data_IF_915464555789
#
_entry.id   IF_915464555789
#
_cell.length_a   1.000
_cell.length_b   1.000
_cell.length_c   1.000
_cell.angle_alpha   90.00
_cell.angle_beta   90.00
_cell.angle_gamma   90.00
#
_symmetry.space_group_name_H-M   'P 1'
#
loop_
_entity.id
_entity.type
_entity.pdbx_description
1 polymer ?
#
# COMPACT_ATOMS: atom_id res chain seq x y z
N UNK A 1 -6.07 15.20 35.71
CA UNK A 1 -6.49 14.24 35.75
C UNK A 1 -8.02 14.22 35.86
N UNK A 2 -8.77 14.15 35.39
CA UNK A 2 -10.85 13.85 35.32
C UNK A 2 -10.87 12.61 34.70
N UNK A 3 -11.46 12.04 35.52
CA UNK A 3 -12.23 11.01 34.73
C UNK A 3 -13.48 10.86 34.95
N UNK A 4 -14.36 10.56 33.67
CA UNK A 4 -15.86 10.46 32.93
C UNK A 4 -15.95 9.54 32.37
N UNK A 5 -17.38 9.13 32.79
CA UNK A 5 -18.42 8.34 32.28
C UNK A 5 -19.48 8.53 31.88
N UNK A 6 -19.68 9.31 31.04
CA UNK A 6 -20.70 9.78 30.62
C UNK A 6 -20.70 11.19 29.82
N UNK A 7 -21.16 11.06 28.51
CA UNK A 7 -21.24 11.89 27.40
C UNK A 7 -21.65 13.44 28.06
N UNK A 8 -22.75 13.74 28.72
CA UNK A 8 -22.23 15.19 29.84
C UNK A 8 -20.92 15.24 30.58
N UNK A 9 -19.91 14.23 31.57
CA UNK A 9 -18.76 14.61 32.16
C UNK A 9 -17.94 14.90 31.21
N UNK A 10 -17.95 14.36 30.05
CA UNK A 10 -17.03 14.00 28.92
C UNK A 10 -17.09 15.43 28.55
N UNK A 11 -18.26 16.48 27.76
CA UNK A 11 -18.66 17.77 27.18
C UNK A 11 -18.19 19.31 28.52
N UNK A 12 -18.81 18.34 29.85
CA UNK A 12 -18.08 19.34 31.20
C UNK A 12 -16.70 19.51 31.02
N UNK A 13 -15.90 18.47 30.98
CA UNK A 13 -14.37 18.14 31.13
C UNK A 13 -14.09 19.28 30.14
N UNK A 14 -14.40 18.64 29.00
CA UNK A 14 -13.75 19.56 27.57
C UNK A 14 -14.03 21.17 28.06
N UNK A 15 -15.26 21.07 28.21
CA UNK A 15 -15.53 22.88 28.67
C UNK A 15 -15.03 23.82 29.65
N UNK A 16 -14.37 23.07 30.42
CA UNK A 16 -13.74 23.18 31.83
C UNK A 16 -12.17 23.44 31.49
N UNK A 17 -11.69 23.39 29.94
CA UNK A 17 -10.14 22.87 29.33
C UNK A 17 -9.68 21.89 30.56
N UNK A 18 -10.21 21.12 30.41
CA UNK A 18 -9.18 19.73 31.30
C UNK A 18 -8.37 19.41 30.06
N UNK A 19 -7.01 19.16 30.53
CA UNK A 19 -5.86 19.10 29.92
C UNK A 19 -5.55 17.35 29.83
N UNK A 20 -5.89 16.35 30.98
CA UNK A 20 -6.36 14.83 31.05
C UNK A 20 -7.20 14.32 31.42
N UNK A 21 -7.57 13.91 30.33
CA UNK A 21 -9.16 13.02 30.88
C UNK A 21 -9.48 11.54 30.35
N UNK A 22 -9.61 10.87 31.19
CA UNK A 22 -9.65 9.38 31.37
C UNK A 22 -10.84 9.25 31.14
N UNK A 23 -11.47 8.26 30.35
CA UNK A 23 -12.98 8.01 30.03
C UNK A 23 -12.48 6.66 30.57
N UNK A 24 -13.85 5.99 31.54
CA UNK A 24 -14.19 4.81 32.24
C UNK A 24 -15.06 4.72 31.53
N UNK A 25 -15.21 2.91 31.34
CA UNK A 25 -15.65 2.67 30.59
C UNK A 25 -16.29 2.50 29.13
N UNK A 26 -17.74 2.41 28.74
CA UNK A 26 -18.15 2.85 27.46
C UNK A 26 -19.28 4.28 27.72
N UNK A 27 -18.95 5.48 27.24
CA UNK A 27 -19.63 5.91 26.70
C UNK A 27 -20.17 6.16 25.07
N UNK A 28 -21.43 6.10 25.29
CA UNK A 28 -22.46 5.12 23.96
C UNK A 28 -23.19 7.19 23.59
N UNK A 29 -22.83 7.35 22.29
CA UNK A 29 -23.82 8.23 21.93
C UNK A 29 -23.15 9.72 21.86
N UNK A 30 -21.89 9.81 22.23
CA UNK A 30 -21.29 11.01 22.42
C UNK A 30 -21.27 11.83 21.30
N UNK A 31 -21.45 13.09 21.27
CA UNK A 31 -21.69 14.09 19.96
C UNK A 31 -20.15 14.26 19.42
N UNK A 32 -19.52 14.14 18.13
CA UNK A 32 -18.12 14.34 17.59
C UNK A 32 -17.80 15.80 18.52
N UNK A 33 -16.56 15.52 18.89
CA UNK A 33 -16.38 17.17 19.38
C UNK A 33 -14.04 17.65 19.03
N UNK A 34 -14.18 18.70 19.34
CA UNK A 34 -12.85 19.11 19.17
C UNK A 34 -12.07 18.82 20.40
N UNK A 35 -10.76 18.24 20.46
CA UNK A 35 -9.82 18.44 21.61
C UNK A 35 -9.32 19.82 22.24
N UNK A 36 -9.42 20.55 22.77
CA UNK A 36 -8.72 21.43 22.91
C UNK A 36 -7.03 21.24 22.42
N UNK A 37 -6.12 22.41 22.05
CA UNK A 37 -4.98 22.30 22.39
C UNK A 37 -3.95 21.54 23.61
N UNK A 38 -3.32 20.31 23.53
CA UNK A 38 -2.42 19.53 24.72
C UNK A 38 -2.89 18.45 25.23
N UNK A 39 -4.51 18.62 24.51
CA UNK A 39 -5.47 17.83 25.70
C UNK A 39 -4.84 15.95 25.79
N UNK A 40 -4.54 15.32 26.52
CA UNK A 40 -4.60 13.90 26.57
C UNK A 40 -5.82 13.42 27.24
N UNK A 41 -6.68 12.24 26.10
CA UNK A 41 -7.87 11.26 26.19
C UNK A 41 -7.57 9.82 25.80
N UNK A 42 -7.29 9.64 27.26
CA UNK A 42 -6.83 8.43 27.02
C UNK A 42 -8.28 7.06 27.98
N UNK A 43 -8.00 5.95 27.84
CA UNK A 43 -8.73 5.06 28.65
C UNK A 43 -10.05 4.87 28.01
N UNK A 44 -10.97 3.47 28.20
CA UNK A 44 -12.10 2.93 28.07
C UNK A 44 -12.59 3.36 26.40
N UNK A 45 -13.72 3.61 26.00
CA UNK A 45 -14.66 3.55 24.71
C UNK A 45 -15.07 4.46 24.36
N UNK A 46 -15.05 5.20 23.70
CA UNK A 46 -16.11 6.46 23.02
C UNK A 46 -17.01 5.77 21.81
N UNK A 47 -18.15 5.65 21.85
CA UNK A 47 -18.83 5.69 20.77
C UNK A 47 -20.21 6.19 20.11
N UNK A 48 -19.82 6.95 19.21
CA UNK A 48 -20.56 8.31 18.12
C UNK A 48 -21.36 7.65 17.25
N UNK A 49 -22.10 8.64 16.86
CA UNK A 49 -23.22 8.69 15.82
C UNK A 49 -23.09 9.21 14.40
N UNK A 50 -21.88 9.45 14.50
CA UNK A 50 -20.98 10.66 13.38
C UNK A 50 -19.67 9.99 13.63
N UNK A 51 -18.68 11.67 12.83
CA UNK A 51 -17.63 12.18 13.19
C UNK A 51 -17.02 11.78 14.80
N UNK A 52 -15.92 11.23 14.65
CA UNK A 52 -15.34 10.93 16.32
C UNK A 52 -14.91 12.52 16.81
N UNK A 53 -13.35 11.92 16.91
CA UNK A 53 -12.42 12.60 17.90
C UNK A 53 -11.81 13.82 16.53
N UNK A 54 -11.90 14.82 17.05
CA UNK A 54 -10.93 15.95 16.38
C UNK A 54 -9.91 16.74 16.92
N UNK A 55 -8.76 16.23 16.52
CA UNK A 55 -7.71 16.28 16.77
C UNK A 55 -7.26 18.15 16.62
N UNK A 56 -6.70 18.81 17.49
CA UNK A 56 -6.13 20.29 16.95
C UNK A 56 -4.53 20.28 16.81
N UNK A 57 -3.84 20.95 18.00
CA UNK A 57 -2.34 20.88 18.43
C UNK A 57 -1.83 19.91 19.80
N UNK A 58 -0.89 19.19 19.96
CA UNK A 58 -0.15 18.46 20.62
C UNK A 58 -0.93 17.76 21.59
N UNK A 59 -1.89 16.70 21.06
CA UNK A 59 -2.98 15.71 21.34
C UNK A 59 -2.43 14.96 21.69
N UNK A 60 -3.11 14.14 22.98
CA UNK A 60 -2.93 12.74 23.09
C UNK A 60 -3.93 12.02 23.12
N UNK A 61 -4.21 10.71 22.27
CA UNK A 61 -4.94 9.78 22.38
C UNK A 61 -3.86 8.32 22.86
N UNK A 62 -4.52 7.77 23.91
CA UNK A 62 -3.68 6.77 24.35
C UNK A 62 -4.88 5.64 24.97
N UNK A 63 -4.45 4.12 24.56
CA UNK A 63 -5.33 3.28 25.39
C UNK A 63 -7.03 3.54 25.27
N UNK A 64 -7.20 3.55 24.11
CA UNK A 64 -8.62 4.16 23.86
C UNK A 64 -9.08 3.82 22.37
N UNK A 65 -10.54 3.19 22.40
CA UNK A 65 -11.32 2.49 21.55
C UNK A 65 -12.50 3.72 20.93
N UNK A 66 -12.11 4.08 19.70
CA UNK A 66 -13.13 4.98 19.14
C UNK A 66 -13.64 4.64 18.05
N UNK A 67 -15.19 4.37 18.17
CA UNK A 67 -16.02 3.64 17.08
C UNK A 67 -16.99 4.66 16.43
N UNK A 68 -17.31 4.69 15.50
CA UNK A 68 -18.05 5.40 14.63
C UNK A 68 -18.44 4.45 13.53
N UNK A 69 -19.48 5.41 13.09
CA UNK A 69 -19.99 3.93 11.45
C UNK A 69 -18.99 3.90 10.33
N UNK A 70 -18.47 3.18 9.43
CA UNK A 70 -17.64 2.40 9.25
C UNK A 70 -17.31 3.82 7.91
N UNK A 71 -18.13 4.58 7.24
CA UNK A 71 -17.82 5.85 6.34
C UNK A 71 -17.46 7.10 7.12
N UNK A 72 -17.51 7.03 8.46
CA UNK A 72 -17.37 8.02 9.49
C UNK A 72 -16.03 8.32 9.53
N UNK A 73 -15.37 9.44 9.64
CA UNK A 73 -14.02 9.73 10.64
C UNK A 73 -13.95 9.10 11.89
N UNK A 74 -13.17 8.62 12.59
CA UNK A 74 -13.00 7.94 13.66
C UNK A 74 -12.34 8.86 14.60
N UNK A 75 -11.35 9.50 13.82
CA UNK A 75 -10.25 10.51 14.13
C UNK A 75 -9.73 11.49 12.87
N UNK A 76 -9.94 12.89 13.42
CA UNK A 76 -9.54 13.61 12.68
C UNK A 76 -8.72 14.74 12.69
N UNK A 77 -7.63 15.06 12.04
CA UNK A 77 -8.02 16.61 12.64
C UNK A 77 -8.51 18.24 12.29
N UNK A 78 -8.07 18.98 12.48
CA UNK A 78 -8.74 20.32 12.83
C UNK A 78 -7.66 20.78 11.54
N UNK A 79 -8.27 21.34 10.15
CA UNK A 79 -7.71 21.99 9.17
C UNK A 79 -7.91 23.36 9.31
N UNK A 80 -8.51 24.10 10.94
CA UNK A 80 -8.23 25.54 10.63
C UNK A 80 -7.00 25.32 11.66
N UNK A 81 -6.10 25.32 12.26
CA UNK A 81 -5.24 25.30 13.06
C UNK A 81 -3.44 25.19 11.76
N UNK A 82 -2.70 26.03 12.30
CA UNK A 82 -1.94 26.58 11.22
C UNK A 82 -0.61 25.32 11.55
N UNK A 83 -0.45 24.77 12.87
CA UNK A 83 0.92 24.19 13.28
C UNK A 83 0.11 22.42 14.17
N UNK A 84 -0.07 21.44 13.45
CA UNK A 84 -0.66 20.21 14.53
C UNK A 84 0.02 20.11 15.28
N UNK A 85 1.92 20.75 15.88
CA UNK A 85 2.71 20.32 16.95
C UNK A 85 3.26 18.64 16.64
N UNK A 86 2.60 18.15 17.67
CA UNK A 86 3.03 16.53 18.21
C UNK A 86 1.82 16.01 18.27
N UNK A 87 0.69 15.08 16.94
CA UNK A 87 -0.06 14.05 17.63
C UNK A 87 0.53 12.84 17.72
N UNK A 88 -0.05 12.60 19.10
CA UNK A 88 0.40 10.97 19.95
C UNK A 88 -0.76 10.25 19.77
N UNK A 89 -0.84 8.77 18.81
CA UNK A 89 -1.80 8.28 18.77
C UNK A 89 -0.83 6.50 19.27
N UNK A 90 -1.65 5.97 20.62
CA UNK A 90 -0.93 5.06 21.20
C UNK A 90 -1.77 4.37 21.62
N UNK A 91 -2.20 2.95 21.17
CA UNK A 91 -2.45 1.75 21.63
C UNK A 91 -3.91 2.15 21.43
N UNK A 92 -4.10 2.77 20.45
CA UNK A 92 -5.84 3.59 19.85
C UNK A 92 -6.38 2.38 18.58
N UNK A 93 -7.41 1.98 19.11
CA UNK A 93 -8.33 1.30 17.99
C UNK A 93 -9.31 2.02 17.54
N UNK A 94 -10.06 1.97 16.05
CA UNK A 94 -10.93 2.34 15.86
C UNK A 94 -11.74 1.65 15.13
N UNK A 95 -12.95 1.96 14.86
CA UNK A 95 -13.71 2.09 13.61
C UNK A 95 -14.52 3.09 12.72
N UNK A 96 -14.19 3.20 11.49
CA UNK A 96 -14.07 3.91 10.82
C UNK A 96 -12.62 4.76 11.06
N UNK A 97 -12.30 5.95 10.13
CA UNK A 97 -11.34 6.50 9.24
C UNK A 97 -10.36 6.84 10.01
N UNK A 98 -8.94 6.66 10.52
CA UNK A 98 -8.35 8.24 10.84
C UNK A 98 -7.81 8.70 9.88
N UNK A 99 -7.89 10.00 9.59
CA UNK A 99 -7.43 10.70 8.80
C UNK A 99 -6.62 12.07 9.53
N UNK A 100 -5.49 12.35 8.97
CA UNK A 100 -4.49 13.35 9.10
C UNK A 100 -3.99 14.10 7.53
N UNK A 101 -4.63 15.17 7.88
CA UNK A 101 -4.47 15.86 6.52
C UNK A 101 -3.91 17.50 7.11
N UNK A 102 -3.05 17.67 6.06
CA UNK A 102 -2.20 19.31 5.68
C UNK A 102 -3.01 20.12 4.67
N UNK A 103 -4.19 20.38 4.70
CA UNK A 103 -4.92 21.00 4.13
C UNK A 103 -4.87 22.45 4.63
N UNK A 104 -5.97 23.37 3.80
CA UNK A 104 -6.27 24.83 4.38
C UNK A 104 -5.09 25.45 5.13
N UNK A 105 -5.35 26.12 6.24
CA UNK A 105 -4.52 26.72 7.25
C UNK A 105 -3.19 25.76 7.81
N UNK A 106 -3.18 24.61 7.58
CA UNK A 106 -1.87 23.73 7.89
C UNK A 106 -0.74 23.68 7.63
N UNK A 107 -0.05 23.83 7.81
CA UNK A 107 1.41 24.02 7.47
C UNK A 107 2.97 22.75 8.32
N UNK A 108 2.38 22.24 9.53
CA UNK A 108 3.50 21.71 9.96
C UNK A 108 3.04 21.05 10.94
N UNK A 109 3.37 20.01 11.22
CA UNK A 109 2.87 19.02 11.82
C UNK A 109 4.09 17.74 12.60
N UNK A 110 4.06 17.02 13.57
CA UNK A 110 4.30 15.77 13.40
C UNK A 110 3.38 14.29 14.21
N UNK A 111 3.35 13.11 13.32
CA UNK A 111 2.06 12.17 13.85
C UNK A 111 3.26 11.12 14.47
N UNK A 112 3.33 10.76 15.83
CA UNK A 112 3.46 9.48 16.64
C UNK A 112 2.77 8.79 17.02
N UNK A 113 2.65 7.67 15.63
CA UNK A 113 1.42 6.43 16.14
C UNK A 113 2.15 5.35 16.30
N UNK A 114 1.97 4.75 17.31
CA UNK A 114 2.14 3.15 17.98
C UNK A 114 1.04 2.61 17.83
N UNK A 115 1.35 0.75 17.96
CA UNK A 115 0.03 0.42 17.86
C UNK A 115 -1.39 0.78 17.85
N UNK A 116 -1.76 1.17 16.41
CA UNK A 116 -2.84 2.09 15.66
C UNK A 116 -3.44 0.90 15.46
N UNK A 117 -4.52 0.68 15.28
CA UNK A 117 -5.42 -0.51 14.53
C UNK A 117 -6.90 0.16 14.28
N UNK A 118 -6.91 0.29 12.87
CA UNK A 118 -8.28 0.44 12.25
C UNK A 118 -9.01 -1.02 11.77
N UNK A 119 -10.45 -1.37 12.60
CA UNK A 119 -11.21 -2.83 12.82
C UNK A 119 -11.96 -2.56 10.96
N UNK A 120 -12.27 -1.75 10.97
CA UNK A 120 -12.62 -1.43 9.42
C UNK A 120 -12.87 -0.03 9.25
N UNK A 121 -13.30 0.19 7.98
CA UNK A 121 -13.48 1.80 7.42
C UNK A 121 -13.96 1.53 6.15
N UNK A 122 -15.18 2.51 5.65
CA UNK A 122 -15.29 2.67 4.23
C UNK A 122 -14.88 3.92 3.81
N UNK A 123 -13.84 3.93 3.10
CA UNK A 123 -13.24 5.48 2.52
C UNK A 123 -13.42 6.11 1.01
N UNK A 124 -14.48 4.79 0.18
CA UNK A 124 -14.62 4.88 -0.84
C UNK A 124 -15.59 6.07 -1.20
N UNK A 125 -16.46 7.09 -0.21
CA UNK A 125 -17.49 8.15 -0.43
C UNK A 125 -16.13 8.95 -0.36
N UNK A 126 -14.95 9.02 -0.05
CA UNK A 126 -14.36 10.29 0.14
C UNK A 126 -14.01 11.44 -1.00
N UNK A 127 -14.19 12.26 -0.94
CA UNK A 127 -14.26 13.16 -2.46
C UNK A 127 -12.73 13.67 -2.95
N UNK A 128 -11.60 13.50 -2.26
CA UNK A 128 -10.22 13.88 -2.23
C UNK A 128 -9.79 12.29 -2.64
N UNK A 129 -9.51 12.30 -4.12
CA UNK A 129 -8.21 11.68 -4.49
C UNK A 129 -6.83 12.00 -5.16
N UNK A 130 -6.16 10.97 -4.38
CA UNK A 130 -4.46 11.53 -5.27
C UNK A 130 -4.98 10.73 -6.82
N UNK A 131 -4.36 11.62 -7.53
CA UNK A 131 -4.14 10.86 -9.52
C UNK A 131 -2.57 10.73 -9.54
N UNK A 132 -2.38 9.98 -10.11
CA UNK A 132 -1.00 9.92 -10.51
C UNK A 132 -1.14 8.44 -11.51
N UNK A 133 -0.21 8.62 -12.60
CA UNK A 133 -0.21 7.41 -13.62
C UNK A 133 -1.11 7.13 -14.82
N UNK A 134 -2.31 8.14 -14.48
CA UNK A 134 -3.35 7.46 -15.45
C UNK A 134 -4.39 6.89 -14.57
N UNK A 135 -4.44 6.67 -13.22
CA UNK A 135 -5.22 6.22 -12.43
C UNK A 135 -5.55 7.75 -11.25
N UNK A 136 -7.00 6.93 -10.40
CA UNK A 136 -6.98 7.95 -9.08
C UNK A 136 -6.82 6.95 -7.59
N UNK A 137 -6.46 7.18 -6.71
CA UNK A 137 -6.32 6.24 -5.84
C UNK A 137 -7.23 6.35 -4.18
N UNK A 138 -7.86 5.52 -3.75
CA UNK A 138 -8.24 5.78 -2.36
C UNK A 138 -7.70 5.48 -1.62
N UNK A 139 -8.24 6.38 -0.80
CA UNK A 139 -7.52 6.93 0.51
C UNK A 139 -7.49 5.62 1.78
N UNK A 140 -6.92 5.79 2.67
CA UNK A 140 -6.73 4.34 3.52
C UNK A 140 -7.66 4.81 4.78
N UNK A 141 -7.49 3.37 5.77
CA UNK A 141 -8.41 3.24 6.75
C UNK A 141 -7.76 3.98 7.95
N UNK A 142 -6.39 3.98 7.61
CA UNK A 142 -5.05 5.20 8.13
C UNK A 142 -4.61 6.00 6.81
N UNK A 143 -5.00 7.23 7.02
CA UNK A 143 -4.49 8.13 6.13
C UNK A 143 -3.88 9.28 6.83
N UNK A 144 -2.40 9.62 6.20
CA UNK A 144 -1.36 10.29 6.56
C UNK A 144 -1.35 11.41 5.10
N UNK A 145 -1.90 12.38 5.01
CA UNK A 145 -1.65 13.01 3.60
C UNK A 145 -1.40 14.57 4.15
N UNK A 146 -0.40 15.30 3.22
CA UNK A 146 -0.18 16.54 3.15
C UNK A 146 -0.93 17.11 1.49
N UNK A 147 -1.65 17.66 1.61
CA UNK A 147 -2.27 18.36 0.17
C UNK A 147 -2.37 19.72 -0.16
N UNK A 148 -0.68 20.47 0.32
CA UNK A 148 -0.86 21.66 0.02
C UNK A 148 0.11 21.76 -0.83
N UNK A 149 -0.23 22.62 -1.90
CA UNK A 149 0.65 22.70 -3.11
C UNK A 149 2.44 24.07 -2.72
N UNK A 150 1.76 23.79 -1.67
CA UNK A 150 3.41 24.73 -1.52
C UNK A 150 4.39 24.16 -0.70
N UNK A 151 5.29 23.93 -1.13
CA UNK A 151 6.34 22.83 -1.08
C UNK A 151 7.11 23.24 0.51
N UNK A 152 6.99 24.42 0.97
CA UNK A 152 7.56 24.73 2.28
C UNK A 152 6.82 24.09 3.92
N UNK A 153 5.05 23.77 3.19
CA UNK A 153 4.74 22.74 3.80
C UNK A 153 5.02 21.41 4.21
N UNK A 154 5.22 20.99 5.25
CA UNK A 154 6.02 19.71 5.76
C UNK A 154 5.42 19.20 6.76
N UNK A 155 5.14 17.66 6.68
CA UNK A 155 4.46 17.05 7.96
C UNK A 155 5.39 15.77 8.14
N UNK A 156 5.66 15.83 9.52
CA UNK A 156 6.76 14.56 9.58
C UNK A 156 5.73 13.07 10.40
N UNK A 157 6.31 12.01 10.48
CA UNK A 157 6.21 10.97 11.26
C UNK A 157 6.73 9.86 10.92
N UNK A 158 6.46 9.04 12.88
CA UNK A 158 6.82 8.03 12.63
C UNK A 158 5.63 7.09 13.33
N UNK A 159 5.78 5.76 12.42
CA UNK A 159 4.35 5.19 11.88
C UNK A 159 4.65 3.80 12.75
N UNK A 160 4.31 3.40 13.85
CA UNK A 160 4.73 1.65 14.29
C UNK A 160 3.28 1.04 15.06
N UNK A 161 3.50 -0.17 14.15
CA UNK A 161 2.78 -1.41 14.25
C UNK A 161 1.36 -0.73 13.72
N UNK A 162 1.28 -0.27 12.59
CA UNK A 162 -0.46 0.36 11.97
C UNK A 162 -0.80 -0.90 11.71
N UNK A 163 -2.30 -1.08 11.86
CA UNK A 163 -2.57 -2.31 11.03
C UNK A 163 -4.06 -1.91 11.25
N UNK A 164 -4.57 -2.00 9.48
CA UNK A 164 -5.64 -1.74 8.89
C UNK A 164 -6.83 -2.90 8.60
N UNK A 165 -8.37 -2.83 9.03
CA UNK A 165 -9.06 -4.22 8.33
C UNK A 165 -8.55 -5.80 8.92
N UNK A 166 -9.38 -6.58 8.87
CA UNK A 166 -9.24 -8.13 9.48
C UNK A 166 -9.87 -8.72 8.11
N UNK A 167 -9.86 -10.03 7.90
CA UNK A 167 -10.33 -10.69 7.59
C UNK A 167 -11.96 -11.01 6.80
N UNK A 168 -12.29 -10.73 7.99
CA UNK A 168 -13.84 -10.95 8.12
C UNK A 168 -14.73 -9.45 7.64
N UNK A 169 -13.57 -8.38 8.09
CA UNK A 169 -14.28 -7.13 8.13
C UNK A 169 -12.66 -6.06 7.49
N UNK A 170 -12.59 -6.50 6.03
CA UNK A 170 -11.35 -5.88 5.56
C UNK A 170 -12.11 -3.93 5.93
N UNK A 171 -11.31 -3.05 5.60
CA UNK A 171 -10.90 -1.75 4.90
C UNK A 171 -11.65 -1.88 3.22
N UNK A 172 -13.01 -1.00 3.85
CA UNK A 172 -12.94 -0.56 1.85
C UNK A 172 -12.55 0.94 1.36
N UNK A 173 -11.43 0.62 0.58
CA UNK A 173 -10.91 1.43 0.24
C UNK A 173 -9.30 0.56 0.24
N UNK A 174 -8.33 1.86 0.77
CA UNK A 174 -7.01 1.54 1.06
C UNK A 174 -6.77 1.29 2.26
N UNK A 175 -5.83 0.57 2.99
CA UNK A 175 -5.10 0.18 4.11
C UNK A 175 -4.43 1.13 4.80
N UNK A 176 -3.50 1.44 4.74
CA UNK A 176 -2.57 2.48 5.23
C UNK A 176 -2.04 3.26 4.05
N UNK A 177 -2.07 4.66 3.97
CA UNK A 177 -2.41 5.78 2.96
C UNK A 177 -0.93 6.41 3.43
N UNK A 178 0.06 7.03 3.13
CA UNK A 178 0.62 7.87 3.41
C UNK A 178 0.95 8.73 1.94
N UNK A 179 0.69 10.26 1.68
CA UNK A 179 0.66 10.77 0.45
C UNK A 179 1.76 12.48 1.06
N UNK A 180 1.90 13.15 -0.20
CA UNK A 180 2.40 14.60 0.26
C UNK A 180 1.40 15.09 -1.59
N UNK A 181 1.75 16.34 -1.92
CA UNK A 181 1.19 16.70 -2.65
C UNK A 181 2.04 16.25 -4.23
N UNK A 182 0.91 16.13 -5.03
CA UNK A 182 1.30 15.26 -6.27
C UNK A 182 1.00 15.64 -7.99
N UNK A 183 1.35 16.20 -9.06
CA UNK A 183 0.82 16.48 -10.01
C UNK A 183 -0.02 15.73 -10.63
N UNK A 184 -0.67 15.69 -11.78
CA UNK A 184 -1.84 15.03 -12.69
C UNK A 184 -0.58 13.49 -13.21
N UNK A 185 0.70 13.21 -13.39
CA UNK A 185 1.59 12.32 -13.88
C UNK A 185 1.83 11.87 -12.49
N UNK A 186 1.77 11.92 -11.17
CA UNK A 186 2.28 11.32 -10.39
C UNK A 186 3.37 11.61 -9.55
N UNK A 187 4.14 12.96 -9.60
CA UNK A 187 5.54 13.02 -9.37
C UNK A 187 5.16 14.00 -8.08
N UNK A 188 5.99 14.62 -7.08
CA UNK A 188 5.38 15.16 -6.00
C UNK A 188 6.07 16.45 -6.63
N UNK A 189 5.08 17.63 -6.31
CA UNK A 189 5.04 19.43 -7.17
C UNK A 189 4.97 20.28 -5.76
N UNK A 190 4.35 19.53 -4.59
CA UNK A 190 3.99 20.48 -3.53
C UNK A 190 4.62 20.12 -2.38
N UNK A 191 3.84 20.26 -1.04
CA UNK A 191 3.85 19.89 0.28
C UNK A 191 4.51 18.21 0.68
N UNK A 192 5.19 18.00 1.63
CA UNK A 192 5.88 16.73 2.03
C UNK A 192 5.14 15.91 3.22
N UNK A 193 5.44 14.73 3.01
CA UNK A 193 5.52 13.96 4.05
C UNK A 193 6.78 13.52 4.45
N UNK A 194 7.39 13.31 4.79
CA UNK A 194 8.72 12.77 6.04
C UNK A 194 8.32 11.73 7.14
N UNK A 195 8.63 10.32 6.22
CA UNK A 195 8.40 9.36 7.57
C UNK A 195 9.96 8.34 7.87
N UNK A 196 9.90 8.43 9.30
CA UNK A 196 11.51 7.98 9.60
C UNK A 196 11.38 6.52 9.50
N UNK A 197 10.13 5.89 10.18
CA UNK A 197 9.34 4.56 10.27
C UNK A 197 8.71 4.35 9.65
N UNK A 198 7.77 3.63 9.14
CA UNK A 198 6.43 2.87 8.48
C UNK A 198 6.77 1.32 8.97
N UNK A 199 6.22 0.89 10.17
CA UNK A 199 6.48 -0.31 10.07
C UNK A 199 4.71 -0.78 10.17
N UNK A 200 4.39 -1.56 9.46
CA UNK A 200 2.25 -2.00 8.97
C UNK A 200 2.40 -3.38 10.04
N UNK A 201 1.44 -3.64 10.85
CA UNK A 201 0.82 -4.87 10.87
C UNK A 201 0.60 -6.07 10.28
N UNK A 202 -0.70 -6.40 10.57
CA UNK A 202 -1.95 -7.23 9.82
C UNK A 202 -2.84 -6.33 9.16
N UNK A 203 -2.90 -6.21 7.64
CA UNK A 203 -4.01 -5.18 6.98
C UNK A 203 -4.77 -6.27 5.57
N UNK A 204 -5.90 -6.19 5.99
CA UNK A 204 -7.01 -6.80 4.18
C UNK A 204 -7.67 -6.01 4.18
N UNK A 205 -7.70 -5.14 2.89
CA UNK A 205 -8.37 -4.88 2.19
C UNK A 205 -9.47 -5.03 1.02
N UNK A 206 -10.38 -4.24 0.96
CA UNK A 206 -11.48 -4.60 -0.52
C UNK A 206 -11.44 -3.00 -1.37
N UNK A 207 -11.19 -2.54 -2.26
CA UNK A 207 -11.52 -1.47 -3.05
C UNK A 207 -13.04 -1.71 -2.93
N UNK A 208 -13.13 -2.60 -3.60
CA UNK A 208 -15.14 -3.18 -4.11
C UNK A 208 -15.12 -1.93 -5.26
N UNK A 209 -14.01 -1.97 -6.14
CA UNK A 209 -14.03 -1.29 -7.04
C UNK A 209 -14.91 -1.37 -8.46
N UNK A 210 -15.74 -0.59 -8.78
CA UNK A 210 -17.50 -1.44 -9.67
C UNK A 210 -16.40 -1.99 -10.97
N UNK A 211 -17.31 -3.14 -11.69
CA UNK A 211 -16.93 -3.56 -12.93
C UNK A 211 -16.46 -2.19 -13.75
N UNK A 212 -15.35 -2.02 -14.70
CA UNK A 212 -15.59 -1.04 -16.02
C UNK A 212 -14.98 0.29 -15.44
N UNK A 213 -14.22 0.08 -14.26
CA UNK A 213 -13.48 1.49 -13.56
C UNK A 213 -12.28 1.02 -13.40
N UNK A 214 -11.75 1.14 -14.53
CA UNK A 214 -10.10 1.53 -14.73
C UNK A 214 -9.11 2.05 -14.43
N UNK A 215 -9.48 3.34 -14.19
CA UNK A 215 -9.07 4.37 -13.60
C UNK A 215 -9.33 4.60 -11.82
N UNK A 216 -9.60 3.48 -11.08
CA UNK A 216 -9.40 3.55 -10.16
C UNK A 216 -8.94 2.25 -9.23
N UNK A 217 -7.82 2.61 -8.25
CA UNK A 217 -7.21 1.93 -7.70
C UNK A 217 -7.68 2.15 -6.00
N UNK A 218 -6.99 0.79 -5.28
CA UNK A 218 -6.77 1.23 -3.90
C UNK A 218 -5.91 -0.28 -3.83
N UNK A 219 -5.44 -0.38 -2.44
CA UNK A 219 -4.43 -1.04 -1.61
C UNK A 219 -3.99 -1.14 -0.29
N UNK A 220 -3.11 -2.35 -0.08
CA UNK A 220 -2.86 -2.35 1.37
C UNK A 220 -1.85 -1.42 1.86
N UNK A 221 -0.88 -1.36 0.99
CA UNK A 221 0.12 0.11 2.00
C UNK A 221 0.52 0.90 0.48
N UNK A 222 0.34 2.17 0.51
CA UNK A 222 0.50 3.03 -0.63
C UNK A 222 1.40 4.20 -0.02
N UNK A 223 2.50 4.22 -0.21
CA UNK A 223 3.54 5.50 -0.20
C UNK A 223 3.67 5.94 -1.54
N UNK A 224 2.69 7.02 -1.42
CA UNK A 224 2.19 8.18 -2.76
C UNK A 224 3.05 8.78 -2.87
N UNK A 225 3.17 9.56 -3.57
CA UNK A 225 3.80 11.16 -4.85
C UNK A 225 4.11 11.78 -3.20
N UNK A 226 5.31 12.83 -3.35
CA UNK A 226 5.87 13.65 -2.15
C UNK A 226 5.56 12.98 -0.75
N UNK A 227 5.67 11.72 -0.99
CA UNK A 227 6.02 11.01 0.42
C UNK A 227 7.37 10.46 0.30
N UNK A 228 8.23 11.13 1.29
CA UNK A 228 9.75 10.41 1.93
C UNK A 228 9.40 9.00 2.86
N UNK A 229 9.86 7.58 2.77
CA UNK A 229 9.72 6.87 3.52
C UNK A 229 11.50 6.60 3.73
N UNK A 230 11.89 6.47 4.56
CA UNK A 230 13.26 5.87 5.19
C UNK A 230 13.51 4.75 5.26
N UNK A 231 12.05 4.21 6.07
CA UNK A 231 12.14 2.73 6.21
C UNK A 231 10.86 2.42 6.42
N UNK A 232 10.01 1.40 4.97
CA UNK A 232 9.19 0.24 5.39
C UNK A 232 9.14 -1.21 5.96
N UNK A 233 8.53 -1.28 6.91
CA UNK A 233 8.42 -2.58 7.12
C UNK A 233 7.04 -3.45 7.49
N UNK A 234 6.58 -4.26 6.53
CA UNK A 234 5.16 -4.79 6.69
C UNK A 234 5.76 -6.41 7.15
N UNK A 235 5.81 -6.46 8.25
CA UNK A 235 5.62 -6.89 9.83
C UNK A 235 4.79 -8.43 9.83
N UNK A 236 3.15 -7.53 9.57
CA UNK A 236 2.07 -8.64 9.60
C UNK A 236 1.41 -8.70 8.13
N UNK A 237 0.66 -9.74 7.69
CA UNK A 237 0.45 -10.30 6.05
C UNK A 237 -0.25 -8.99 5.73
N UNK A 238 -0.06 -8.51 4.47
CA UNK A 238 -1.15 -7.60 3.33
C UNK A 238 -1.69 -8.39 2.73
N UNK A 239 -2.80 -8.48 2.68
CA UNK A 239 -3.98 -9.32 1.56
C UNK A 239 -5.09 -7.73 1.37
N UNK A 240 -5.33 -8.50 0.01
CA UNK A 240 -6.09 -7.47 -0.79
C UNK A 240 -6.74 -8.71 -1.61
N UNK A 241 -8.19 -7.72 -1.92
CA UNK A 241 -9.56 -8.92 -2.46
C UNK A 241 -10.41 -8.63 -3.66
N UNK A 242 -10.32 -6.80 -3.53
CA UNK A 242 -11.47 -6.48 -4.87
C UNK A 242 -10.14 -6.20 -5.69
N UNK A 243 -11.21 -6.22 -7.04
CA UNK A 243 -10.40 -5.45 -8.15
C UNK A 243 -9.57 -4.35 -8.38
N UNK A 244 -8.17 -4.16 -8.95
CA UNK A 244 -7.29 -3.20 -9.14
C UNK A 244 -6.90 -3.23 -7.31
N UNK A 245 -6.74 -4.19 -6.83
CA UNK A 245 -6.06 -3.69 -5.51
C UNK A 245 -4.66 -3.92 -5.42
N UNK A 246 -3.58 -3.18 -5.16
CA UNK A 246 -2.65 -3.58 -5.11
C UNK A 246 -2.04 -3.62 -3.35
N UNK A 247 -1.37 -4.66 -3.57
CA UNK A 247 -1.32 -5.24 -2.09
C UNK A 247 0.26 -3.86 -1.46
N UNK A 248 1.38 -3.73 -2.44
CA UNK A 248 2.55 -2.79 -1.71
C UNK A 248 2.34 -2.12 -3.01
N UNK A 249 2.14 -0.42 -2.34
CA UNK A 249 2.65 0.65 -3.93
C UNK A 249 3.50 1.49 -3.45
N UNK A 250 4.28 1.78 -4.05
CA UNK A 250 5.28 2.81 -4.07
C UNK A 250 5.33 3.76 -5.29
N UNK A 251 4.69 5.08 -5.15
CA UNK A 251 4.67 6.55 -5.94
C UNK A 251 5.70 7.34 -5.37
N UNK A 252 6.12 7.68 -4.09
CA UNK A 252 7.40 8.05 -3.81
C UNK A 252 8.64 7.85 -3.48
N UNK A 253 9.55 8.38 -2.72
CA UNK A 253 10.67 7.62 -2.05
C UNK A 253 10.51 6.66 -0.58
N UNK A 254 11.30 5.88 -1.45
CA UNK A 254 11.54 4.80 -0.01
C UNK A 254 12.84 4.40 0.10
N UNK A 255 13.54 4.64 1.23
CA UNK A 255 15.19 3.72 1.51
C UNK A 255 14.73 2.21 1.01
N UNK A 256 14.14 1.88 2.02
CA UNK A 256 14.17 0.41 2.01
C UNK A 256 12.46 -0.11 2.49
N UNK A 257 12.16 -0.91 1.85
CA UNK A 257 11.27 -2.18 1.71
C UNK A 257 10.90 -3.37 2.35
N UNK A 258 10.57 -3.24 3.74
CA UNK A 258 10.56 -4.79 3.44
C UNK A 258 9.64 -5.69 4.35
N UNK A 259 9.43 -7.11 4.00
CA UNK A 259 7.84 -7.63 4.13
C UNK A 259 8.61 -9.10 4.46
N UNK A 260 7.84 -9.33 5.75
CA UNK A 260 8.32 -10.37 6.09
C UNK A 260 7.40 -11.47 6.42
N UNK A 261 5.81 -11.08 6.30
CA UNK A 261 4.70 -11.94 6.22
C UNK A 261 4.48 -11.86 4.95
N UNK A 262 3.27 -13.00 4.71
CA UNK A 262 2.80 -13.35 3.31
C UNK A 262 2.01 -11.95 2.52
N UNK A 263 2.14 -11.25 0.90
CA UNK A 263 1.84 -10.67 0.49
C UNK A 263 0.80 -11.35 -0.13
N UNK A 264 -0.80 -11.39 -0.58
CA UNK A 264 -2.00 -11.79 -1.25
C UNK A 264 -2.60 -11.21 -1.81
N UNK A 265 -2.75 -10.99 -2.85
CA UNK A 265 -3.66 -10.36 -3.80
C UNK A 265 -4.65 -11.52 -4.40
N UNK A 266 -6.50 -11.57 -4.09
CA UNK A 266 -7.19 -12.27 -4.44
C UNK A 266 -7.60 -11.68 -5.70
N UNK A 267 -8.01 -10.27 -5.78
CA UNK A 267 -8.43 -9.67 -7.07
C UNK A 267 -8.35 -9.38 -8.24
N UNK A 268 -9.07 -9.36 -9.26
CA UNK A 268 -8.35 -9.36 -10.97
C UNK A 268 -7.55 -7.76 -10.77
N UNK A 269 -6.79 -7.95 -11.72
CA UNK A 269 -5.51 -6.72 -11.26
C UNK A 269 -5.15 -6.36 -10.83
N UNK A 270 -4.80 -7.28 -9.34
CA UNK A 270 -4.10 -7.11 -8.26
C UNK A 270 -2.22 -7.35 -8.63
N UNK A 271 -1.94 -6.44 -7.75
CA UNK A 271 -0.48 -6.56 -7.42
C UNK A 271 0.15 -7.09 -6.43
N UNK A 272 1.09 -7.98 -6.08
CA UNK A 272 1.79 -7.94 -5.25
C UNK A 272 2.78 -6.86 -4.63
N UNK A 273 3.64 -6.11 -5.30
CA UNK A 273 4.02 -5.23 -5.18
C UNK A 273 4.68 -4.61 -6.71
N UNK A 274 4.31 -3.08 -6.57
CA UNK A 274 4.53 -2.29 -7.48
C UNK A 274 5.20 -1.04 -7.56
N UNK A 275 6.20 -0.93 -8.08
CA UNK A 275 6.73 0.61 -8.36
C UNK A 275 6.84 1.40 -9.11
N UNK A 276 6.14 2.68 -9.18
CA UNK A 276 6.52 3.76 -9.73
C UNK A 276 7.39 5.12 -9.46
N UNK A 277 7.69 4.90 -8.10
CA UNK A 277 8.35 5.95 -7.40
C UNK A 277 10.11 5.35 -7.35
N UNK A 278 10.75 6.12 -6.34
CA UNK A 278 11.87 5.87 -6.05
C UNK A 278 12.18 4.67 -4.63
N UNK A 279 12.93 3.78 -5.24
CA UNK A 279 12.94 2.79 -4.18
C UNK A 279 14.17 2.10 -3.80
N UNK A 280 15.33 2.27 -3.20
CA UNK A 280 16.69 1.73 -3.25
C UNK A 280 16.89 0.14 -2.99
N UNK A 281 15.93 -0.50 -1.89
CA UNK A 281 15.66 -1.66 -1.54
C UNK A 281 14.64 -2.03 -1.59
N UNK A 282 14.17 -3.42 -1.77
CA UNK A 282 13.17 -4.18 -1.49
C UNK A 282 13.85 -5.52 -1.64
N UNK A 283 13.08 -5.76 -0.49
CA UNK A 283 13.10 -7.18 0.57
C UNK A 283 11.77 -7.89 1.09
N UNK A 284 11.37 -8.78 0.46
CA UNK A 284 10.01 -9.81 0.41
C UNK A 284 10.45 -11.28 0.87
N UNK A 285 10.33 -11.41 1.86
CA UNK A 285 10.90 -12.58 2.93
C UNK A 285 9.73 -13.82 2.68
N UNK A 286 8.80 -13.25 2.39
CA UNK A 286 7.27 -14.78 2.32
C UNK A 286 6.86 -14.62 0.95
N UNK A 287 6.02 -15.30 0.51
CA UNK A 287 5.57 -15.64 -0.47
C UNK A 287 4.59 -14.03 -0.95
N UNK A 288 4.92 -13.94 -2.46
CA UNK A 288 3.73 -13.28 -2.97
C UNK A 288 3.02 -14.15 -3.70
N UNK A 289 1.38 -13.95 -3.24
CA UNK A 289 0.88 -14.73 -4.28
C UNK A 289 -0.34 -14.09 -4.76
N UNK A 290 -0.80 -14.29 -6.07
CA UNK A 290 -1.68 -13.75 -6.75
C UNK A 290 -2.64 -14.37 -7.30
N UNK A 291 -4.10 -14.35 -7.00
CA UNK A 291 -4.84 -15.34 -8.05
C UNK A 291 -6.11 -14.71 -8.58
N UNK A 292 -6.16 -13.70 -8.92
CA UNK A 292 -7.10 -12.90 -9.72
C UNK A 292 -6.68 -12.99 -11.10
N UNK A 293 -7.60 -12.78 -12.01
CA UNK A 293 -7.53 -13.07 -13.46
C UNK A 293 -6.46 -11.67 -13.59
N UNK A 294 -5.15 -11.38 -14.73
CA UNK A 294 -4.74 -10.01 -15.21
C UNK A 294 -3.39 -9.75 -13.48
N UNK A 295 -3.79 -10.49 -12.17
CA UNK A 295 -2.96 -10.01 -11.31
C UNK A 295 -1.44 -9.85 -12.11
N UNK A 296 -0.40 -9.39 -10.90
CA UNK A 296 1.20 -9.54 -11.09
C UNK A 296 1.33 -9.85 -9.70
N UNK A 297 2.65 -10.88 -10.02
CA UNK A 297 3.34 -10.93 -8.80
C UNK A 297 3.78 -9.28 -8.38
N UNK A 298 5.20 -9.00 -9.05
CA UNK A 298 5.89 -7.62 -9.05
C UNK A 298 6.08 -7.04 -10.11
N UNK A 299 5.96 -6.11 -10.16
CA UNK A 299 5.98 -4.74 -11.39
C UNK A 299 6.88 -3.48 -11.02
N UNK A 300 7.71 -3.31 -11.56
CA UNK A 300 8.26 -2.19 -12.04
C UNK A 300 7.87 -1.61 -13.21
N UNK A 301 6.84 -0.39 -12.79
CA UNK A 301 6.20 0.18 -14.23
C UNK A 301 7.27 1.59 -14.31
N UNK A 302 7.51 2.31 -13.74
CA UNK A 302 8.14 3.34 -13.81
C UNK A 302 9.15 3.89 -12.41
N UNK A 303 9.74 4.45 -12.76
CA UNK A 303 10.99 5.23 -11.21
C UNK A 303 12.61 3.99 -11.17
N UNK A 304 12.34 4.17 -10.17
CA UNK A 304 14.26 3.61 -9.99
C UNK A 304 13.77 2.57 -9.32
N UNK A 305 14.59 1.11 -9.18
CA UNK A 305 14.91 0.39 -8.11
C UNK A 305 16.24 -0.09 -8.27
N UNK A 306 17.09 -0.62 -6.80
CA UNK A 306 18.32 -0.61 -7.43
C UNK A 306 18.65 -2.26 -7.01
N UNK A 307 18.01 -2.31 -6.04
CA UNK A 307 18.06 -3.86 -5.61
C UNK A 307 16.98 -4.78 -5.17
N UNK A 308 16.24 -5.76 -5.71
CA UNK A 308 14.93 -6.24 -5.25
C UNK A 308 15.38 -7.69 -4.25
N UNK A 309 14.53 -8.07 -3.51
CA UNK A 309 14.69 -9.78 -3.74
C UNK A 309 13.15 -10.13 -3.17
N UNK A 310 12.84 -11.40 -3.65
CA UNK A 310 12.08 -11.98 -2.88
C UNK A 310 12.00 -13.55 -2.60
N UNK A 311 11.07 -14.09 -1.92
CA UNK A 311 11.08 -14.91 -1.61
C UNK A 311 10.78 -16.16 -2.62
N UNK A 312 9.68 -15.72 -2.65
CA UNK A 312 8.71 -16.55 -3.80
C UNK A 312 7.93 -15.75 -4.79
N UNK A 313 7.22 -15.91 -5.95
CA UNK A 313 5.94 -15.65 -6.35
C UNK A 313 5.68 -16.90 -7.11
N UNK A 314 3.71 -16.55 -6.87
CA UNK A 314 3.34 -17.12 -7.63
C UNK A 314 1.83 -16.79 -7.97
N UNK A 315 1.74 -16.47 -9.04
CA UNK A 315 0.46 -16.12 -9.97
C UNK A 315 -0.62 -17.52 -10.13
N UNK A 316 -2.11 -17.37 -10.45
CA UNK A 316 -2.73 -18.54 -10.64
C UNK A 316 -3.48 -18.14 -12.14
N UNK A 317 -4.29 -16.39 -11.91
CA UNK A 317 -5.24 -16.37 -12.62
C UNK A 317 -4.41 -16.26 -14.35
N UNK A 318 -6.03 -16.08 -15.16
CA UNK A 318 -5.23 -15.55 -16.88
C UNK A 318 -5.40 -14.40 -16.87
N UNK A 319 -4.11 -14.61 -17.80
CA UNK A 319 -3.14 -12.85 -18.16
C UNK A 319 -2.23 -12.24 -16.89
N UNK A 320 -1.99 -13.45 -15.85
CA UNK A 320 -1.43 -12.70 -14.80
C UNK A 320 -0.37 -13.23 -15.19
N UNK A 321 0.91 -12.22 -14.67
CA UNK A 321 2.37 -11.74 -14.81
C UNK A 321 3.14 -11.87 -13.30
N UNK A 322 4.19 -12.93 -13.68
CA UNK A 322 4.92 -13.34 -12.28
C UNK A 322 5.75 -11.67 -11.92
N UNK A 323 6.53 -11.47 -12.79
CA UNK A 323 7.32 -10.22 -12.93
C UNK A 323 7.24 -10.16 -14.14
N UNK A 324 7.08 -7.89 -13.93
CA UNK A 324 7.43 -7.21 -15.45
C UNK A 324 8.56 -6.48 -15.15
N UNK A 325 9.39 -6.10 -15.82
CA UNK A 325 10.69 -4.90 -15.86
C UNK A 325 10.25 -4.18 -16.64
N UNK A 326 10.32 -2.93 -16.79
CA UNK A 326 9.52 -2.29 -17.57
C UNK A 326 10.47 -0.86 -17.99
N UNK A 327 11.53 -0.56 -16.46
CA UNK A 327 12.41 0.12 -16.37
C UNK A 327 13.78 -0.32 -16.39
N UNK A 328 14.67 0.38 -16.38
CA UNK A 328 16.31 0.15 -16.06
C UNK A 328 15.64 -0.39 -14.32
N UNK A 329 17.14 -1.41 -13.65
CA UNK A 329 17.29 -2.24 -12.47
C UNK A 329 18.48 -2.29 -12.57
N UNK A 330 18.97 -2.72 -11.21
CA UNK A 330 20.24 -3.22 -10.46
C UNK A 330 20.03 -4.45 -11.09
N UNK A 331 20.14 -5.02 -9.51
CA UNK A 331 19.77 -6.38 -9.07
C UNK A 331 18.36 -6.98 -8.60
N UNK A 332 17.76 -8.22 -9.48
CA UNK A 332 16.55 -9.08 -8.68
C UNK A 332 16.77 -10.23 -8.61
N UNK A 333 16.93 -10.61 -7.50
CA UNK A 333 17.09 -12.34 -6.83
C UNK A 333 15.26 -12.40 -6.49
N UNK A 334 15.56 -13.82 -6.96
CA UNK A 334 14.29 -15.07 -5.77
C UNK A 334 14.85 -15.96 -5.72
N UNK A 335 14.53 -16.13 -4.07
CA UNK A 335 14.78 -17.10 -3.62
C UNK A 335 14.47 -18.82 -4.07
N UNK A 336 13.43 -18.83 -4.54
CA UNK A 336 12.85 -19.67 -4.71
C UNK A 336 12.45 -19.78 -6.28
N UNK A 337 10.73 -20.24 -6.13
CA UNK A 337 10.57 -20.65 -7.88
C UNK A 337 9.62 -18.89 -8.17
N UNK A 338 9.45 -18.38 -9.26
CA UNK A 338 8.74 -17.67 -10.13
C UNK A 338 7.66 -18.50 -11.06
N UNK A 339 5.92 -18.61 -10.96
CA UNK A 339 5.10 -19.84 -11.30
C UNK A 339 4.32 -19.17 -11.46
N UNK A 340 3.66 -19.27 -13.13
CA UNK A 340 2.57 -19.11 -13.29
C UNK A 340 1.83 -19.91 -13.63
N UNK A 341 0.07 -20.05 -13.54
CA UNK A 341 -0.42 -21.09 -13.93
C UNK A 341 -1.46 -20.82 -15.33
N UNK A 342 -2.10 -19.63 -15.47
CA UNK A 342 -3.00 -19.26 -15.81
C UNK A 342 -2.72 -18.87 -17.37
N UNK A 343 -3.34 -18.88 -18.08
CA UNK A 343 -3.78 -18.72 -20.00
C UNK A 343 -3.68 -17.22 -20.37
N UNK A 344 -4.30 -16.93 -21.34
CA UNK A 344 -4.61 -15.70 -21.84
C UNK A 344 -6.18 -15.18 -21.10
N UNK A 345 -5.83 -13.39 -20.42
CA UNK A 345 -7.50 -13.41 -19.87
C UNK A 345 -6.99 -11.63 -19.25
N UNK A 346 -7.44 -10.73 -19.56
CA UNK A 346 -7.43 -9.40 -19.14
C UNK A 346 -6.93 -8.82 -18.37
N UNK A 347 -6.03 -7.71 -18.01
CA UNK A 347 -5.71 -7.13 -17.29
C UNK A 347 -5.59 -5.74 -17.29
N UNK A 348 -5.15 -4.78 -15.85
CA UNK A 348 -5.34 -3.57 -16.26
C UNK A 348 -4.27 -2.75 -16.43
N UNK A 349 -3.66 -2.05 -17.14
CA UNK A 349 -2.01 -1.11 -17.66
C UNK A 349 -2.51 -0.14 -17.69
N UNK A 350 -1.92 0.60 -15.95
CA UNK A 350 -2.00 1.92 -16.45
C UNK A 350 -3.18 3.00 -17.01
N UNK A 351 -4.77 2.13 -16.51
CA UNK A 351 -5.67 2.46 -16.50
C UNK A 351 -6.76 2.02 -17.65
N UNK A 352 -6.21 1.39 -18.50
CA UNK A 352 -6.51 1.04 -19.96
C UNK A 352 -6.64 -1.31 -19.67
N UNK A 353 -7.50 -1.25 -20.02
CA UNK A 353 -7.95 -2.81 -19.98
C UNK A 353 -7.22 -3.64 -21.14
N UNK A 354 -6.47 -4.45 -21.02
CA UNK A 354 -5.59 -5.11 -22.32
C UNK A 354 -6.01 -6.41 -22.11
N UNK A 355 -5.87 -7.41 -23.56
CA UNK A 355 -5.52 -9.08 -23.22
C UNK A 355 -3.71 -9.12 -22.49
N UNK A 356 -3.69 -9.90 -21.79
CA UNK A 356 -2.17 -10.53 -21.57
C UNK A 356 -1.90 -12.23 -21.29
N UNK A 357 -0.88 -12.35 -21.75
CA UNK A 357 -0.95 -13.63 -21.28
C UNK A 357 0.01 -13.85 -20.05
N UNK A 358 -0.28 -14.92 -19.29
CA UNK A 358 0.61 -15.10 -17.70
C UNK A 358 1.83 -15.95 -18.44
N UNK A 359 2.70 -15.01 -17.89
CA UNK A 359 4.55 -14.92 -18.34
C UNK A 359 4.69 -14.82 -16.98
N UNK A 360 5.47 -15.68 -16.25
CA UNK A 360 6.57 -15.90 -15.40
C UNK A 360 7.63 -14.61 -15.47
N UNK A 361 8.31 -14.27 -16.21
CA UNK A 361 9.01 -13.17 -16.05
C UNK A 361 9.12 -12.14 -17.56
N UNK A 362 9.01 -11.14 -17.68
CA UNK A 362 8.76 -10.33 -18.63
C UNK A 362 9.66 -9.25 -18.29
N UNK A 363 10.90 -8.91 -19.50
CA UNK A 363 11.55 -7.98 -19.37
C UNK A 363 11.40 -6.86 -20.60
N UNK A 364 10.31 -6.12 -20.48
CA UNK A 364 9.37 -5.18 -21.52
C UNK A 364 10.82 -3.83 -22.35
N UNK A 365 10.04 -3.78 -23.53
CA UNK A 365 11.16 -2.45 -24.32
C UNK A 365 11.50 -1.98 -23.56
N UNK A 366 12.62 -1.39 -23.26
CA UNK A 366 13.41 -0.60 -22.40
C UNK A 366 13.44 -0.61 -20.92
N UNK A 367 13.27 -2.11 -20.46
CA UNK A 367 13.17 -2.38 -19.43
C UNK A 367 14.81 -3.42 -19.43
N UNK A 368 15.45 -3.19 -18.06
CA UNK A 368 16.42 -3.75 -17.70
C UNK A 368 16.66 -3.98 -16.66
N UNK A 369 17.32 -5.39 -16.51
CA UNK A 369 17.99 -5.52 -15.13
C UNK A 369 19.36 -5.46 -15.27
N UNK A 370 20.53 -5.41 -14.16
CA UNK A 370 22.22 -5.66 -14.53
C UNK A 370 22.20 -7.07 -14.05
N UNK A 371 21.62 -7.14 -12.82
CA UNK A 371 21.54 -8.80 -12.21
C UNK A 371 20.43 -9.59 -11.84
N UNK A 372 20.57 -11.22 -12.54
CA UNK A 372 19.19 -11.70 -12.69
C UNK A 372 19.38 -12.81 -12.06
N UNK A 373 19.07 -12.89 -10.72
CA UNK A 373 19.24 -14.23 -9.55
C UNK A 373 18.31 -15.11 -9.29
N UNK A 374 18.00 -16.39 -10.24
CA UNK A 374 16.48 -17.19 -9.52
C UNK A 374 17.03 -18.66 -8.84
N UNK A 375 16.78 -18.90 -7.48
CA UNK A 375 17.58 -19.68 -7.12
C UNK A 375 16.46 -20.98 -6.65
N UNK A 376 15.38 -20.75 -7.67
CA UNK A 376 14.37 -22.07 -8.06
C UNK A 376 13.94 -22.00 -9.45
N UNK A 377 13.03 -22.32 -9.82
CA UNK A 377 12.52 -22.16 -11.21
C UNK A 377 12.04 -21.43 -11.64
N UNK A 378 11.71 -20.99 -13.16
CA UNK A 378 11.06 -20.35 -13.76
C UNK A 378 9.69 -20.81 -14.25
N UNK A 379 8.53 -21.47 -14.29
CA UNK A 379 7.78 -21.88 -14.53
C UNK A 379 6.77 -21.13 -15.14
N UNK A 380 5.94 -22.01 -16.32
CA UNK A 380 4.73 -21.83 -16.28
C UNK A 380 3.54 -22.98 -16.83
N UNK A 381 2.54 -22.97 -16.26
CA UNK A 381 1.56 -24.00 -16.65
C UNK A 381 0.83 -24.09 -17.68
N UNK A 382 0.03 -22.62 -17.99
CA UNK A 382 -0.54 -22.06 -18.94
C UNK A 382 -0.72 -22.38 -20.42
N UNK A 383 -1.45 -22.42 -20.83
CA UNK A 383 -1.44 -22.97 -22.36
C UNK A 383 -1.17 -21.68 -23.66
N UNK A 384 -0.59 -21.74 -24.17
CA UNK A 384 0.02 -21.13 -25.34
C UNK A 384 0.68 -19.44 -24.78
N UNK A 385 1.36 -19.90 -23.90
CA UNK A 385 2.17 -18.68 -22.84
C UNK A 385 3.35 -18.88 -22.89
N UNK A 386 4.06 -17.79 -22.65
CA UNK A 386 5.52 -17.55 -22.74
C UNK A 386 6.12 -17.71 -21.40
N UNK A 387 7.08 -18.41 -20.94
CA UNK A 387 7.75 -18.60 -19.39
C UNK A 387 8.06 -17.39 -19.59
N UNK A 388 9.88 -17.10 -20.23
CA UNK A 388 10.64 -15.95 -20.22
C UNK A 388 10.22 -15.39 -21.58
N UNK A 389 10.00 -14.09 -21.49
CA UNK A 389 10.17 -13.05 -22.27
C UNK A 389 10.77 -11.73 -22.42
N UNK A 390 11.46 -11.98 -23.09
CA UNK A 390 12.87 -10.50 -23.10
C UNK A 390 12.65 -10.00 -24.31
N UNK A 391 12.03 -8.59 -24.24
CA UNK A 391 12.43 -7.33 -25.46
C UNK A 391 13.01 -6.25 -24.65
N UNK A 392 13.78 -6.48 -23.38
CA UNK A 392 14.78 -5.77 -22.98
C UNK A 392 15.79 -6.45 -23.02
N UNK A 393 16.55 -6.19 -21.73
CA UNK A 393 18.18 -6.50 -21.77
C UNK A 393 18.21 -7.18 -20.14
N UNK A 394 19.29 -8.44 -20.48
CA UNK A 394 19.73 -8.45 -18.64
C UNK A 394 21.08 -8.30 -18.76
N UNK A 395 21.87 -8.65 -17.75
CA UNK A 395 23.22 -8.79 -17.64
C UNK A 395 23.18 -10.05 -17.30
N UNK A 396 24.39 -10.28 -16.20
CA UNK A 396 24.30 -11.73 -15.58
C UNK A 396 23.01 -12.29 -14.68
N UNK A 397 23.02 -13.44 -15.58
CA UNK A 397 21.59 -14.26 -15.86
C UNK A 397 21.99 -15.43 -14.66
N UNK A 398 21.37 -16.06 -14.10
CA UNK A 398 21.61 -16.81 -13.23
C UNK A 398 20.09 -17.60 -12.74
N UNK A 399 19.75 -18.97 -13.23
CA UNK A 399 18.32 -19.63 -12.79
C UNK A 399 18.73 -21.29 -12.57
N UNK A 400 18.95 -21.67 -11.06
CA UNK A 400 19.32 -22.91 -11.30
C UNK A 400 18.38 -23.62 -11.08
N UNK A 401 17.04 -23.73 -10.87
CA UNK A 401 15.97 -24.79 -11.24
C UNK A 401 15.36 -24.69 -12.95
N UNK A 402 16.10 -23.55 -13.44
CA UNK A 402 15.99 -23.63 -14.92
C UNK A 402 14.96 -23.10 -15.33
N UNK A 403 14.21 -23.12 -16.72
CA UNK A 403 12.97 -22.55 -17.54
C UNK A 403 12.07 -23.75 -17.81
N UNK A 404 11.17 -23.32 -17.75
CA UNK A 404 10.09 -24.99 -17.66
C UNK A 404 8.84 -23.85 -18.06
N UNK A 405 8.39 -24.54 -19.62
CA UNK A 405 7.18 -24.30 -19.82
C UNK A 405 6.15 -26.22 -19.87
N UNK A 406 4.50 -25.64 -19.82
CA UNK A 406 4.45 -27.21 -19.22
C UNK A 406 3.12 -27.75 -19.85
N UNK A 407 2.76 -26.06 -19.99
CA UNK A 407 1.36 -25.69 -21.14
C UNK A 407 1.14 -26.13 -22.52
N UNK A 408 0.20 -26.65 -22.88
CA UNK A 408 -0.05 -26.93 -24.71
C UNK A 408 0.74 -25.08 -25.26
N UNK A 409 1.00 -26.00 -26.38
CA UNK A 409 1.32 -24.55 -27.29
C UNK A 409 2.33 -23.60 -26.94
N UNK A 410 2.75 -23.84 -25.49
CA UNK A 410 3.88 -22.81 -24.61
C UNK A 410 4.98 -22.84 -25.20
N UNK A 411 5.91 -22.07 -24.64
CA UNK A 411 7.07 -21.76 -25.16
C UNK A 411 7.91 -21.62 -23.58
N UNK A 412 9.40 -21.79 -23.73
CA UNK A 412 10.12 -21.53 -22.54
C UNK A 412 10.48 -20.23 -22.44
N UNK A 413 11.19 -19.69 -23.50
CA UNK A 413 11.83 -18.29 -23.83
C UNK A 413 11.52 -18.06 -25.43
N UNK A 414 11.28 -16.93 -25.02
CA UNK A 414 11.09 -15.47 -26.56
C UNK A 414 12.05 -14.59 -26.07
N UNK A 415 12.38 -13.91 -27.13
CA UNK A 415 13.61 -13.13 -27.04
C UNK A 415 13.03 -12.41 -28.23
N UNK A 416 13.25 -11.07 -28.27
CA UNK A 416 12.79 -10.27 -29.17
C UNK A 416 14.14 -10.02 -30.01
N UNK A 417 14.19 -8.86 -31.08
CA UNK A 417 14.94 -9.18 -32.39
C UNK A 417 16.10 -8.27 -31.96
N UNK A 418 15.71 -6.79 -30.83
CA UNK A 418 16.51 -5.95 -30.14
C UNK A 418 17.12 -6.57 -28.51
N UNK A 419 16.50 -7.86 -28.15
CA UNK A 419 17.09 -7.75 -26.51
C UNK A 419 18.26 -8.45 -26.82
N UNK A 420 18.56 -8.44 -25.44
CA UNK A 420 19.83 -9.32 -25.22
C UNK A 420 19.79 -9.87 -24.00
N UNK A 421 20.01 -10.91 -23.63
CA UNK A 421 20.29 -11.90 -22.58
C UNK A 421 21.24 -13.43 -22.98
N UNK A 422 21.93 -13.53 -21.85
CA UNK A 422 22.65 -14.91 -22.05
C UNK A 422 22.00 -16.26 -21.26
N UNK A 423 21.77 -17.34 -21.73
CA UNK A 423 21.00 -18.26 -21.00
C UNK A 423 22.20 -19.39 -21.46
N UNK A 424 23.26 -19.24 -21.22
CA UNK A 424 24.45 -20.65 -21.30
C UNK A 424 24.25 -21.02 -20.17
N UNK A 425 24.02 -22.18 -19.95
CA UNK A 425 24.47 -23.28 -19.45
C UNK A 425 22.78 -23.16 -17.97
N UNK A 426 21.80 -22.61 -18.40
CA UNK A 426 20.91 -22.45 -18.53
C UNK A 426 19.88 -23.95 -18.75
N UNK A 427 19.24 -24.34 -17.76
CA UNK A 427 17.78 -25.59 -18.57
C UNK A 427 16.56 -25.51 -19.14
N UNK A 428 16.08 -25.25 -20.37
CA UNK A 428 15.01 -24.64 -21.04
C UNK A 428 14.43 -26.02 -21.36
N UNK A 429 12.94 -26.28 -21.18
CA UNK A 429 12.11 -26.89 -21.24
C UNK A 429 10.82 -26.32 -21.95
N UNK A 430 10.43 -27.18 -23.13
CA UNK A 430 8.99 -26.51 -23.67
C UNK A 430 8.52 -28.04 -23.59
N UNK A 431 7.01 -27.68 -23.79
CA UNK A 431 6.27 -29.03 -24.16
C UNK A 431 6.43 -29.45 -25.42
N UNK A 432 6.30 -30.94 -25.70
CA UNK A 432 6.33 -31.65 -26.93
C UNK A 432 5.31 -31.31 -27.73
#
# INVERSE_FOLDING_TARGET
>A
MVTVSTAQELADALAAGAQDIEVRGAINGAPGFTLPPGTRLHGGTLQFGARGVRLTSDNTLEDITILTADEEAAILNDTGVADLGTLTLRNVTTRGQIVILAEDRVRAGHVQAENVRVITADVRGRFHRPHGFGVDALQGGFTLWNRQADPEVKLTAELLDISAGTEAQPVYGSGIFVGGHGDQDGHGDGGTVHVTLLRTGEVHTDGAIPARTPDLISGGVFVISGATVDVVQSTGPVTTYGPNDMVLDNWGSVGTWTATAAVTSHGPSGIGFVNFGELDTLDVRAPIVTTGNGARGFNLYDGTLRDARFQSIRTTGDGSIGIQISKPMGRLAVDGDVATSGGEGLSLVKGVQMTLKAIALSITAGGSVDALAIGGKLASGGTNVVTLEVEGRSGEVSITGGVEATGTGSVAVSIGDDAAIDLEGIDIRSPE
#
